data_IF_663949752557
#
_entry.id   IF_663949752557
#
_cell.length_a   1.000
_cell.length_b   1.000
_cell.length_c   1.000
_cell.angle_alpha   90.00
_cell.angle_beta   90.00
_cell.angle_gamma   90.00
#
_symmetry.space_group_name_H-M   'P 1'
#
loop_
_entity.id
_entity.type
_entity.pdbx_description
1 polymer ?
#
# COMPACT_ATOMS: atom_id res chain seq x y z
N UNK A 1 -11.92 -17.42 -0.76
CA UNK A 1 -11.26 -16.87 -0.58
C UNK A 1 -11.94 -15.04 -0.81
N UNK A 2 -11.50 -14.44 -0.27
CA UNK A 2 -12.31 -12.50 -0.41
C UNK A 2 -11.23 -11.66 -0.61
N UNK A 3 -11.34 -10.59 -1.47
CA UNK A 3 -9.96 -9.67 -1.30
C UNK A 3 -10.83 -8.39 -0.82
N UNK A 4 -10.82 -7.26 0.07
CA UNK A 4 -11.10 -6.26 0.32
C UNK A 4 -9.97 -5.35 0.10
N UNK A 5 -10.20 -4.41 -0.85
CA UNK A 5 -9.27 -3.21 -0.97
C UNK A 5 -9.32 -1.95 -0.29
N UNK A 6 -8.66 -1.55 0.08
CA UNK A 6 -8.57 0.26 0.94
C UNK A 6 -7.43 0.83 0.97
N UNK A 7 -7.37 2.32 1.41
CA UNK A 7 -5.70 2.69 1.56
C UNK A 7 -6.15 4.00 2.64
N UNK A 8 -4.93 4.70 2.82
CA UNK A 8 -4.77 5.74 3.79
C UNK A 8 -5.14 5.87 4.99
N UNK A 9 -4.95 4.43 5.97
CA UNK A 9 -5.99 4.41 7.00
C UNK A 9 -5.75 5.48 8.44
N UNK A 10 -4.06 5.67 7.97
CA UNK A 10 -3.64 6.69 8.95
C UNK A 10 -3.62 6.50 10.35
N UNK A 11 -3.52 5.09 10.97
CA UNK A 11 -3.14 4.50 12.43
C UNK A 11 -4.84 4.86 12.63
N UNK A 12 -4.71 5.72 13.61
CA UNK A 12 -6.38 6.08 14.43
C UNK A 12 -7.01 6.57 14.01
N UNK A 13 -6.70 7.44 12.48
CA UNK A 13 -7.77 8.24 12.42
C UNK A 13 -8.95 7.91 11.71
N UNK A 14 -8.45 6.40 10.46
CA UNK A 14 -9.43 6.17 9.75
C UNK A 14 -9.92 4.64 10.15
N UNK A 15 -9.23 4.03 10.90
CA UNK A 15 -9.00 2.46 11.27
C UNK A 15 -10.39 2.15 11.94
N UNK A 16 -11.01 2.97 12.47
CA UNK A 16 -12.49 2.82 13.11
C UNK A 16 -13.44 2.28 11.47
N UNK A 17 -13.18 2.82 10.71
CA UNK A 17 -14.15 2.12 9.46
C UNK A 17 -14.16 0.84 9.31
N UNK A 18 -12.71 -0.20 10.01
CA UNK A 18 -13.32 -1.84 9.71
C UNK A 18 -13.86 -1.79 10.74
N UNK A 19 -14.53 -1.97 11.58
CA UNK A 19 -15.10 -1.66 12.68
C UNK A 19 -16.65 -2.36 11.90
N UNK A 20 -17.17 -3.42 13.06
CA UNK A 20 -18.54 -3.96 12.52
C UNK A 20 -19.51 -3.37 12.40
N UNK A 21 -19.44 -1.55 12.58
CA UNK A 21 -20.65 -0.64 12.28
C UNK A 21 -20.66 -0.05 10.61
N UNK A 22 -19.12 -0.42 9.98
CA UNK A 22 -18.76 0.39 8.74
C UNK A 22 -18.30 -0.64 7.94
N UNK A 23 -17.52 -1.95 7.99
CA UNK A 23 -17.44 -2.87 7.36
C UNK A 23 -18.03 -4.24 7.73
N UNK A 24 -18.96 -4.76 7.11
CA UNK A 24 -19.65 -6.21 7.60
C UNK A 24 -18.35 -7.22 6.75
N UNK A 25 -18.03 -7.88 7.86
CA UNK A 25 -16.94 -8.66 8.27
C UNK A 25 -17.84 -10.45 8.45
N UNK A 26 -19.00 -10.35 8.59
CA UNK A 26 -20.01 -11.55 8.61
C UNK A 26 -19.14 -12.61 7.97
N UNK A 27 -18.86 -13.68 8.04
CA UNK A 27 -18.55 -14.90 7.22
C UNK A 27 -17.03 -14.97 6.78
N UNK A 28 -16.67 -14.18 7.13
CA UNK A 28 -15.07 -14.10 6.94
C UNK A 28 -14.08 -14.70 7.83
N UNK A 29 -12.72 -14.93 7.16
CA UNK A 29 -12.02 -16.05 7.45
C UNK A 29 -10.58 -15.56 7.93
N UNK A 30 -9.58 -16.14 8.25
CA UNK A 30 -8.61 -15.44 8.14
C UNK A 30 -8.07 -15.96 6.94
N UNK A 31 -8.47 -17.07 5.80
CA UNK A 31 -8.34 -16.74 4.59
C UNK A 31 -9.38 -15.73 3.19
N UNK A 32 -9.46 -14.49 4.15
CA UNK A 32 -10.06 -13.75 3.52
C UNK A 32 -9.09 -12.31 3.55
N UNK A 33 -8.57 -11.48 2.75
CA UNK A 33 -8.02 -10.05 2.83
C UNK A 33 -8.85 -9.00 2.93
N UNK A 34 -8.07 -8.18 4.04
CA UNK A 34 -8.78 -6.32 3.55
C UNK A 34 -6.93 -6.38 3.44
N UNK A 35 -6.71 -5.56 2.24
CA UNK A 35 -5.95 -5.02 1.32
C UNK A 35 -5.55 -3.30 1.60
N UNK A 36 -4.63 -2.72 2.54
CA UNK A 36 -3.97 -1.33 2.54
C UNK A 36 -3.15 -0.51 1.70
N UNK A 37 -3.64 0.15 0.51
CA UNK A 37 -2.89 0.73 -0.47
C UNK A 37 -1.81 1.59 0.24
N UNK A 38 -1.23 1.68 1.27
CA UNK A 38 -0.22 2.58 2.14
C UNK A 38 -1.26 3.49 2.79
N UNK A 39 0.12 4.25 3.76
CA UNK A 39 -0.58 5.16 4.73
C UNK A 39 -1.33 4.09 6.02
N UNK A 40 -0.44 3.05 6.08
CA UNK A 40 -1.05 2.33 7.36
C UNK A 40 -1.07 3.38 8.80
N UNK A 41 0.58 3.46 8.88
CA UNK A 41 0.54 4.42 9.89
C UNK A 41 1.01 3.76 11.48
N UNK A 42 0.76 2.61 11.47
CA UNK A 42 0.36 1.42 12.77
C UNK A 42 1.80 0.96 13.18
N UNK A 43 2.90 1.09 12.65
CA UNK A 43 4.39 0.40 12.97
C UNK A 43 5.39 1.76 12.74
N UNK A 44 4.91 2.49 13.93
CA UNK A 44 5.87 3.50 14.21
C UNK A 44 6.83 3.70 15.26
N UNK A 45 5.96 3.96 16.63
CA UNK A 45 6.88 4.02 17.81
C UNK A 45 6.94 2.95 19.01
N UNK A 46 6.07 1.96 18.70
CA UNK A 46 5.15 1.01 19.32
C UNK A 46 4.83 1.69 20.79
N UNK A 47 3.84 2.58 20.62
CA UNK A 47 3.14 3.34 21.55
C UNK A 47 1.65 2.07 22.20
N UNK A 48 1.47 2.64 23.16
CA UNK A 48 -0.08 2.06 23.46
C UNK A 48 -1.08 1.97 22.42
N UNK A 49 -1.12 3.38 22.15
CA UNK A 49 -2.34 3.25 21.08
C UNK A 49 -2.13 2.18 20.06
N UNK A 50 -0.94 2.20 19.33
CA UNK A 50 -0.33 1.34 18.43
C UNK A 50 -0.57 0.12 18.52
N UNK A 51 -0.02 -0.42 19.84
CA UNK A 51 0.06 -1.90 20.27
C UNK A 51 -1.60 -2.19 20.24
N UNK A 52 -2.75 -1.18 20.57
CA UNK A 52 -4.02 -1.36 20.88
C UNK A 52 -4.56 -1.58 19.69
N UNK A 53 -4.33 -0.71 18.24
CA UNK A 53 -4.86 -0.67 17.60
C UNK A 53 -4.31 -2.45 16.44
N UNK A 54 -3.28 -2.59 16.62
CA UNK A 54 -2.41 -3.79 16.37
C UNK A 54 -3.10 -5.37 16.16
N UNK A 55 -3.33 -5.10 17.68
CA UNK A 55 -4.06 -6.65 18.50
C UNK A 55 -5.89 -6.32 17.84
N UNK A 56 -6.32 -4.82 17.80
CA UNK A 56 -7.45 -5.20 17.22
C UNK A 56 -7.94 -5.71 15.84
N UNK A 57 -7.00 -5.16 14.89
CA UNK A 57 -6.68 -5.70 13.58
C UNK A 57 -6.37 -7.34 13.75
N UNK A 58 -5.75 -7.87 14.47
CA UNK A 58 -5.17 -9.22 14.37
C UNK A 58 -6.26 -9.93 14.82
N UNK A 59 -6.82 -9.39 15.69
CA UNK A 59 -9.12 -9.75 16.55
C UNK A 59 -9.33 -9.84 15.35
N UNK A 60 -9.67 -9.38 14.02
CA UNK A 60 -10.12 -9.73 13.26
C UNK A 60 -10.65 -10.45 12.46
N UNK A 61 -11.57 -11.42 11.81
CA UNK A 61 -11.78 -12.52 11.37
C UNK A 61 -11.15 -12.84 10.20
N UNK A 62 -10.18 -11.25 9.33
CA UNK A 62 -9.80 -11.69 8.02
C UNK A 62 -8.34 -10.97 8.26
N UNK A 63 -7.54 -11.65 7.24
CA UNK A 63 -5.89 -10.75 7.33
C UNK A 63 -6.00 -9.60 7.03
N UNK A 64 -4.96 -9.01 7.77
CA UNK A 64 -4.56 -7.47 6.95
C UNK A 64 -3.12 -7.49 6.00
N UNK A 65 -3.08 -6.73 5.02
CA UNK A 65 -2.23 -6.99 4.26
C UNK A 65 -1.81 -5.17 4.08
N UNK A 66 -0.65 -5.10 3.61
CA UNK A 66 -0.80 -3.90 3.67
C UNK A 66 0.86 -3.14 2.74
N UNK A 67 0.70 -2.17 2.05
CA UNK A 67 1.99 -1.94 1.18
C UNK A 67 2.23 -0.65 2.27
N UNK A 68 3.92 0.07 1.96
CA UNK A 68 4.34 1.35 2.78
C UNK A 68 3.63 2.15 1.70
N UNK A 69 2.98 3.05 2.65
CA UNK A 69 2.99 4.65 1.76
C UNK A 69 4.08 5.89 2.12
N UNK A 70 3.62 6.89 2.18
CA UNK A 70 4.78 8.15 2.91
C UNK A 70 4.62 8.56 4.13
N UNK A 71 3.66 8.25 4.47
CA UNK A 71 3.17 8.16 5.95
C UNK A 71 3.28 6.95 7.16
N UNK A 72 4.83 6.77 7.10
CA UNK A 72 5.03 5.03 7.74
C UNK A 72 5.96 5.41 8.86
N UNK A 73 6.58 5.16 9.68
CA UNK A 73 7.61 4.86 10.60
C UNK A 73 8.67 3.81 10.28
N UNK A 74 9.35 4.07 9.22
CA UNK A 74 10.09 3.23 8.14
C UNK A 74 11.34 2.65 8.83
N UNK A 75 11.52 3.14 10.13
CA UNK A 75 12.69 3.04 10.95
C UNK A 75 11.76 1.52 11.70
N UNK A 76 10.69 1.46 12.25
CA UNK A 76 10.30 0.62 12.80
C UNK A 76 9.84 -0.77 12.15
N UNK A 77 9.46 -0.18 10.84
CA UNK A 77 8.75 -1.19 9.57
C UNK A 77 9.73 -1.71 9.35
N UNK A 78 11.29 -1.70 9.04
CA UNK A 78 12.36 -2.22 8.27
C UNK A 78 13.08 -2.99 9.28
N UNK A 79 12.86 -3.11 10.62
CA UNK A 79 12.94 -3.56 11.60
C UNK A 79 12.08 -5.19 12.38
N UNK A 80 11.28 -4.63 11.26
CA UNK A 80 10.23 -6.40 11.83
C UNK A 80 10.69 -7.56 11.15
N UNK A 81 10.73 -8.32 11.68
CA UNK A 81 10.65 -9.73 10.92
C UNK A 81 10.31 -10.10 9.49
N UNK A 82 11.17 -10.78 9.06
CA UNK A 82 10.94 -11.11 7.53
C UNK A 82 9.91 -12.09 7.97
N UNK A 83 9.50 -13.05 7.00
CA UNK A 83 8.45 -14.00 6.98
C UNK A 83 8.34 -14.51 5.51
N UNK A 84 7.93 -15.56 5.13
CA UNK A 84 7.51 -16.00 3.54
C UNK A 84 5.83 -16.19 3.55
N UNK A 85 5.24 -15.34 3.17
CA UNK A 85 3.72 -15.34 2.48
C UNK A 85 3.81 -15.44 1.26
N UNK A 86 2.72 -16.05 0.79
CA UNK A 86 2.08 -16.71 -0.23
C UNK A 86 3.15 -16.87 -1.36
N UNK A 87 4.23 -17.29 -1.03
CA UNK A 87 5.42 -17.36 -2.50
C UNK A 87 6.61 -16.03 -1.89
N UNK A 88 5.71 -14.33 -1.61
CA UNK A 88 6.74 -13.80 -1.18
C UNK A 88 6.99 -13.50 0.27
N UNK A 89 8.06 -12.36 -0.21
CA UNK A 89 8.91 -11.98 1.20
C UNK A 89 7.69 -10.85 1.66
N UNK A 90 7.48 -11.14 3.28
CA UNK A 90 6.78 -9.96 3.80
C UNK A 90 7.11 -9.46 5.21
N UNK A 91 6.91 -8.59 6.01
CA UNK A 91 7.19 -8.26 7.38
C UNK A 91 6.01 -8.70 8.30
N UNK A 92 6.48 -9.35 9.08
CA UNK A 92 5.27 -9.76 9.92
C UNK A 92 4.89 -8.75 11.13
N UNK A 93 3.97 -8.24 11.25
CA UNK A 93 3.49 -7.52 12.37
C UNK A 93 3.08 -8.33 13.59
N UNK A 94 1.85 -8.86 13.25
CA UNK A 94 1.00 -9.65 14.12
C UNK A 94 0.50 -10.89 13.98
N UNK A 95 0.13 -12.00 13.95
CA UNK A 95 -0.22 -13.34 13.64
C UNK A 95 -0.62 -12.88 12.48
N UNK A 96 -1.79 -12.17 11.78
CA UNK A 96 -2.78 -11.72 10.91
C UNK A 96 -2.34 -10.45 10.36
N UNK A 97 -1.73 -9.66 10.91
CA UNK A 97 -0.80 -8.29 9.89
C UNK A 97 0.14 -8.41 9.22
N UNK A 98 0.10 -7.96 8.22
CA UNK A 98 1.40 -8.20 7.21
C UNK A 98 1.61 -7.38 6.57
N UNK A 99 2.92 -6.49 6.39
CA UNK A 99 3.57 -5.43 5.20
C UNK A 99 4.12 -6.18 3.88
N UNK A 100 3.14 -6.09 3.06
CA UNK A 100 3.64 -6.75 1.59
C UNK A 100 5.09 -5.69 0.97
N UNK A 101 6.31 -6.51 1.34
CA UNK A 101 7.87 -5.73 0.69
C UNK A 101 7.48 -6.08 -0.72
N UNK A 102 8.14 -4.45 -1.14
CA UNK A 102 8.22 -3.76 -1.80
C UNK A 102 8.92 -5.01 -3.32
N UNK A 103 8.40 -4.36 -4.31
CA UNK A 103 8.62 -5.42 -5.43
C UNK A 103 8.62 -6.96 -5.89
N UNK A 104 7.63 -7.53 -4.57
CA UNK A 104 7.56 -8.69 -4.32
C UNK A 104 6.00 -9.36 -4.92
N UNK A 105 5.61 -10.85 -5.14
CA UNK A 105 4.78 -11.13 -6.03
C UNK A 105 4.20 -12.41 -4.99
N UNK A 106 2.74 -12.22 -4.67
CA UNK A 106 2.25 -13.48 -3.84
C UNK A 106 0.65 -13.83 -4.59
N UNK A 107 1.16 -15.17 -4.26
CA UNK A 107 -0.58 -16.15 -5.18
C UNK A 107 -1.55 -16.30 -4.03
N UNK A 108 -2.25 -15.55 -3.89
CA UNK A 108 -3.46 -15.75 -3.09
C UNK A 108 -4.80 -16.23 -3.91
N UNK A 109 -4.16 -18.04 -3.32
CA UNK A 109 -5.01 -19.11 -4.04
C UNK A 109 -5.32 -18.85 -5.85
N UNK A 110 -4.27 -18.91 -6.63
CA UNK A 110 -4.20 -18.32 -7.83
C UNK A 110 -4.35 -17.32 -8.05
N UNK A 111 -4.98 -15.78 -7.59
CA UNK A 111 -4.76 -14.14 -7.61
C UNK A 111 -3.34 -13.94 -7.83
N UNK A 112 -2.53 -13.48 -8.50
CA UNK A 112 -0.90 -13.40 -8.49
C UNK A 112 -1.76 -11.66 -8.15
N UNK A 113 -0.36 -11.04 -7.05
CA UNK A 113 -0.58 -10.29 -6.87
C UNK A 113 0.91 -9.15 -6.46
N UNK A 114 1.30 -8.27 -7.41
CA UNK A 114 2.43 -7.29 -7.48
C UNK A 114 2.16 -6.12 -6.08
N UNK A 115 3.37 -6.32 -5.56
CA UNK A 115 3.09 -5.68 -4.34
C UNK A 115 3.92 -3.92 -4.65
N UNK A 116 4.08 -2.52 -4.29
CA UNK A 116 5.21 -1.74 -4.83
C UNK A 116 4.68 -0.41 -3.73
N UNK A 117 5.13 -0.32 -2.66
CA UNK A 117 5.12 0.78 -1.86
C UNK A 117 5.90 1.88 -1.80
N UNK A 118 5.22 2.89 -1.17
CA UNK A 118 6.18 4.04 -1.51
C UNK A 118 5.48 5.26 -2.63
N UNK A 119 5.44 6.62 -2.12
CA UNK A 119 5.03 7.92 -2.62
C UNK A 119 6.06 8.65 -2.09
N UNK A 120 6.23 10.07 -3.06
CA UNK A 120 7.20 11.18 -1.85
C UNK A 120 5.69 12.29 -1.18
N UNK A 121 6.34 12.40 -0.24
CA UNK A 121 5.80 13.37 0.21
C UNK A 121 5.76 15.01 -0.30
N UNK A 122 4.55 15.45 0.23
CA UNK A 122 4.21 17.04 -0.33
C UNK A 122 5.87 17.66 -0.29
N UNK A 123 5.95 18.88 -0.96
CA UNK A 123 6.76 19.75 -0.83
C UNK A 123 6.59 20.48 0.77
N UNK A 124 5.30 20.60 0.62
CA UNK A 124 4.77 21.16 1.98
C UNK A 124 5.15 20.59 3.45
N UNK A 125 5.01 19.27 3.41
CA UNK A 125 5.68 18.32 4.56
C UNK A 125 7.06 17.97 4.49
N UNK A 126 7.66 18.32 3.86
CA UNK A 126 9.24 18.37 3.56
C UNK A 126 9.38 19.68 4.28
N UNK A 127 8.60 20.53 3.91
CA UNK A 127 9.32 22.08 4.48
C UNK A 127 8.58 22.22 6.11
N UNK A 128 7.55 21.35 6.86
CA UNK A 128 7.25 21.81 7.95
C UNK A 128 7.07 20.70 8.71
N UNK A 129 7.70 19.23 8.40
CA UNK A 129 7.93 18.18 9.37
C UNK A 129 9.46 18.02 9.40
N UNK A 130 9.86 17.29 10.67
CA UNK A 130 10.58 17.45 10.47
C UNK A 130 11.59 15.88 10.09
N UNK A 131 12.54 15.59 9.15
CA UNK A 131 13.11 14.61 8.27
C UNK A 131 13.36 13.89 9.68
N UNK A 132 13.17 12.68 9.26
CA UNK A 132 13.09 11.25 9.83
C UNK A 132 12.54 11.05 11.64
N UNK A 133 11.46 12.01 11.54
CA UNK A 133 10.15 12.03 12.34
C UNK A 133 8.97 11.89 11.68
N UNK A 134 8.66 12.87 10.82
CA UNK A 134 7.31 13.27 9.92
C UNK A 134 7.31 13.17 8.83
N UNK A 135 8.52 13.12 8.12
CA UNK A 135 8.61 12.30 6.69
C UNK A 135 10.10 11.50 6.95
N UNK A 136 10.33 10.65 5.89
CA UNK A 136 11.57 9.87 5.60
C UNK A 136 11.96 9.46 4.24
N UNK A 137 13.29 9.78 3.97
CA UNK A 137 13.87 9.60 2.53
C UNK A 137 13.63 8.33 1.87
N UNK A 138 13.44 7.01 2.91
CA UNK A 138 13.05 5.80 2.76
C UNK A 138 11.79 5.81 2.39
N UNK A 139 10.69 6.71 2.29
CA UNK A 139 9.48 6.91 1.63
C UNK A 139 9.78 6.35 0.03
N UNK A 140 10.93 6.98 -0.43
CA UNK A 140 10.96 6.50 -2.06
C UNK A 140 12.05 4.90 -2.24
N UNK A 141 10.76 4.01 -2.76
CA UNK A 141 12.01 3.04 -3.22
C UNK A 141 13.62 3.54 -3.81
N UNK A 142 14.23 2.36 -3.10
CA UNK A 142 16.17 2.59 -3.48
C UNK A 142 15.73 1.86 -4.77
N UNK A 143 17.11 2.16 -5.65
CA UNK A 143 17.60 1.44 -6.81
C UNK A 143 17.41 0.11 -6.90
N UNK A 144 17.92 -0.29 -5.61
CA UNK A 144 17.66 -2.06 -5.31
C UNK A 144 17.01 -2.55 -5.30
N UNK A 145 15.95 -2.29 -4.54
CA UNK A 145 14.30 -2.16 -4.46
C UNK A 145 12.92 -2.21 -5.97
N UNK A 146 13.84 -1.10 -6.82
CA UNK A 146 13.05 -0.89 -8.32
C UNK A 146 13.38 -2.32 -9.17
N UNK A 147 15.00 -2.20 -8.80
CA UNK A 147 15.72 -3.33 -9.72
C UNK A 147 15.23 -4.71 -9.27
N UNK A 148 14.69 -5.36 -7.66
CA UNK A 148 14.54 -6.81 -7.76
C UNK A 148 12.81 -6.40 -7.87
N UNK A 149 12.06 -5.49 -8.12
CA UNK A 149 10.56 -5.23 -8.71
C UNK A 149 10.97 -5.85 -10.07
N UNK A 150 11.77 -5.53 -11.19
CA UNK A 150 11.70 -5.46 -12.54
C UNK A 150 12.01 -6.94 -12.64
N UNK A 151 13.45 -7.58 -11.81
CA UNK A 151 13.24 -9.06 -11.55
C UNK A 151 12.07 -9.99 -11.22
N UNK A 152 11.65 -9.65 -10.26
CA UNK A 152 10.29 -10.44 -9.97
C UNK A 152 9.29 -10.10 -11.01
N UNK A 153 9.39 -9.09 -11.74
CA UNK A 153 7.94 -9.42 -12.92
C UNK A 153 8.39 -9.64 -14.26
N UNK A 154 9.79 -10.09 -14.45
CA UNK A 154 10.53 -10.28 -15.60
C UNK A 154 10.46 -12.04 -15.35
N UNK A 155 10.44 -12.54 -14.20
CA UNK A 155 10.20 -13.87 -13.39
C UNK A 155 9.13 -13.98 -14.17
N UNK A 156 7.70 -13.29 -13.42
CA UNK A 156 6.55 -12.96 -14.03
C UNK A 156 5.88 -13.52 -15.61
N UNK A 157 6.81 -13.47 -16.66
CA UNK A 157 7.14 -12.79 -17.74
C UNK A 157 6.06 -11.21 -18.00
N UNK A 158 6.14 -10.57 -17.06
CA UNK A 158 5.17 -9.27 -17.00
C UNK A 158 3.73 -9.23 -16.63
N UNK A 159 3.34 -10.71 -16.58
CA UNK A 159 2.21 -10.81 -16.41
C UNK A 159 1.45 -11.12 -15.15
N UNK A 160 0.63 -10.35 -14.57
CA UNK A 160 0.18 -10.55 -13.02
C UNK A 160 -1.51 -10.05 -12.74
N UNK A 161 -1.92 -10.32 -11.98
CA UNK A 161 -3.34 -10.63 -11.88
C UNK A 161 -3.72 -8.82 -10.85
N UNK A 162 -3.33 -8.42 -10.10
CA UNK A 162 -3.34 -7.10 -9.24
C UNK A 162 -2.26 -6.76 -9.23
N UNK A 163 -1.99 -5.39 -9.28
CA UNK A 163 -1.03 -4.60 -8.79
C UNK A 163 -1.33 -3.30 -7.74
N UNK A 164 -0.51 -3.40 -6.77
CA UNK A 164 -1.03 -2.78 -5.08
C UNK A 164 0.25 -1.87 -5.25
N UNK A 165 -0.15 -0.55 -5.54
CA UNK A 165 0.65 0.81 -5.13
C UNK A 165 0.24 1.44 -4.26
N UNK A 166 1.21 2.47 -3.59
CA UNK A 166 0.53 3.64 -2.79
C UNK A 166 0.31 4.77 -3.52
N UNK A 167 1.05 5.17 -4.49
CA UNK A 167 1.03 5.91 -5.80
C UNK A 167 0.77 5.40 -7.33
N UNK A 168 0.33 6.49 -7.66
CA UNK A 168 0.07 6.48 -9.33
C UNK A 168 1.00 6.28 -10.24
N UNK A 169 0.99 5.78 -11.21
CA UNK A 169 1.65 6.03 -12.48
C UNK A 169 1.86 7.26 -12.90
N UNK A 170 2.82 7.94 -13.29
CA UNK A 170 2.76 9.75 -14.17
C UNK A 170 1.97 9.90 -15.18
N UNK A 171 1.28 8.89 -16.17
CA UNK A 171 0.04 9.32 -17.04
C UNK A 171 -1.55 9.23 -16.25
N UNK A 172 -1.32 8.74 -15.37
CA UNK A 172 -2.55 9.03 -14.61
C UNK A 172 -3.29 9.94 -14.00
N UNK A 173 -1.95 10.90 -13.50
CA UNK A 173 -1.92 12.13 -12.93
C UNK A 173 -2.74 13.22 -13.37
N UNK A 174 -3.33 13.55 -14.83
CA UNK A 174 -4.09 14.56 -15.25
C UNK A 174 -5.81 13.72 -15.01
N UNK A 175 -6.14 12.33 -15.16
CA UNK A 175 -7.24 11.52 -15.01
C UNK A 175 -7.39 12.08 -13.30
N UNK A 176 -6.53 11.73 -12.16
CA UNK A 176 -6.60 11.93 -10.82
C UNK A 176 -6.55 13.56 -10.77
N UNK A 177 -6.23 14.60 -11.26
CA UNK A 177 -6.37 15.91 -10.84
C UNK A 177 -7.87 16.26 -11.50
N UNK A 178 -8.40 15.94 -12.79
CA UNK A 178 -9.87 15.97 -13.03
C UNK A 178 -10.72 15.59 -12.12
N UNK A 179 -10.77 14.04 -11.50
CA UNK A 179 -11.88 13.89 -10.70
C UNK A 179 -11.60 14.48 -9.10
N UNK A 180 -10.37 15.05 -8.76
CA UNK A 180 -9.78 15.73 -7.36
C UNK A 180 -10.12 17.07 -7.40
N UNK A 181 -10.76 17.64 -8.41
CA UNK A 181 -10.47 19.17 -8.93
C UNK A 181 -9.61 19.58 -8.34
N UNK A 182 -8.23 19.29 -8.18
CA UNK A 182 -7.03 19.55 -7.81
C UNK A 182 -5.85 19.66 -8.30
N UNK A 183 -5.36 20.43 -9.27
CA UNK A 183 -4.59 20.94 -9.85
C UNK A 183 -2.79 20.80 -9.72
N UNK A 184 -2.80 20.34 -8.01
CA UNK A 184 -1.23 20.89 -7.68
C UNK A 184 -1.18 19.95 -6.57
N UNK A 185 -1.82 18.86 -6.60
CA UNK A 185 -1.47 17.99 -5.07
C UNK A 185 0.09 16.75 -5.26
N UNK A 186 0.29 16.25 -6.33
CA UNK A 186 1.16 15.53 -6.14
C UNK A 186 2.01 15.46 -7.62
N UNK A 187 3.19 16.44 -7.25
CA UNK A 187 3.72 16.50 -8.43
C UNK A 187 4.54 15.38 -9.05
N UNK A 188 4.60 15.05 -10.46
CA UNK A 188 5.16 13.65 -11.13
C UNK A 188 6.33 13.40 -10.76
N UNK A 189 7.35 12.65 -10.27
CA UNK A 189 8.53 12.60 -9.51
C UNK A 189 9.05 11.43 -10.62
N UNK A 190 10.15 10.99 -10.08
CA UNK A 190 11.45 10.00 -10.85
C UNK A 190 10.62 8.53 -10.44
N UNK A 191 9.84 8.62 -9.01
CA UNK A 191 9.35 7.29 -8.86
C UNK A 191 8.10 7.32 -9.26
N UNK A 192 6.65 8.01 -9.37
CA UNK A 192 5.77 8.14 -10.30
C UNK A 192 5.99 7.36 -11.97
N UNK A 193 7.03 8.32 -12.51
CA UNK A 193 7.82 8.11 -13.61
C UNK A 193 8.09 6.34 -13.95
N UNK A 194 9.02 5.82 -13.30
CA UNK A 194 9.24 4.42 -12.98
C UNK A 194 7.85 3.49 -13.07
N UNK A 195 6.51 4.00 -12.31
CA UNK A 195 6.01 3.33 -11.84
C UNK A 195 5.11 3.41 -13.17
N UNK A 196 4.99 4.21 -14.38
CA UNK A 196 4.55 4.20 -15.48
C UNK A 196 5.57 3.41 -16.39
N UNK A 197 6.43 3.23 -16.16
CA UNK A 197 7.30 2.20 -17.43
C UNK A 197 6.58 0.51 -16.84
N UNK A 198 6.53 -0.01 -15.50
CA UNK A 198 5.61 -0.70 -14.95
C UNK A 198 4.39 -1.15 -16.01
N UNK A 199 3.42 0.19 -15.77
CA UNK A 199 2.21 0.05 -16.36
C UNK A 199 2.06 -0.03 -18.32
N UNK A 200 3.03 0.53 -18.78
CA UNK A 200 3.66 0.24 -20.23
C UNK A 200 3.86 -1.40 -20.36
N UNK A 201 4.42 -1.80 -19.79
CA UNK A 201 5.19 -3.40 -20.17
C UNK A 201 4.41 -4.29 -19.37
N UNK A 202 3.50 -4.01 -18.29
CA UNK A 202 2.79 -5.55 -17.35
C UNK A 202 1.64 -5.54 -18.30
N UNK A 203 1.03 -7.07 -17.91
CA UNK A 203 -0.10 -7.35 -17.92
C UNK A 203 -0.92 -7.67 -17.10
N UNK A 204 -2.17 -6.81 -16.68
CA UNK A 204 -2.69 -6.88 -15.44
C UNK A 204 -4.43 -6.68 -15.86
N UNK A 205 -5.27 -7.35 -14.20
CA UNK A 205 -6.36 -6.99 -14.78
C UNK A 205 -6.64 -5.73 -14.45
N UNK A 206 -5.88 -5.38 -12.96
CA UNK A 206 -6.73 -4.17 -12.02
C UNK A 206 -5.05 -3.80 -11.42
N UNK A 207 -5.26 -1.90 -11.19
CA UNK A 207 -4.19 -1.54 -10.39
C UNK A 207 -4.58 -0.84 -9.39
N UNK A 208 -4.52 -1.40 -8.13
CA UNK A 208 -4.97 -0.13 -6.64
C UNK A 208 -4.14 0.45 -6.57
N UNK A 209 -4.31 1.69 -6.38
CA UNK A 209 -3.33 2.96 -4.94
C UNK A 209 -4.59 3.52 -4.38
N UNK A 210 -3.93 4.16 -3.04
CA UNK A 210 -4.31 5.25 -2.29
C UNK A 210 -3.78 6.20 -3.16
N UNK A 211 -3.38 6.95 -1.45
CA UNK A 211 -2.22 8.52 -1.57
C UNK A 211 -2.93 9.71 -1.80
N UNK A 212 -3.66 9.54 -2.45
CA UNK A 212 -4.96 10.94 -3.13
C UNK A 212 -6.34 11.39 -2.43
N UNK A 213 -6.28 10.23 -1.24
CA UNK A 213 -7.54 10.23 -0.48
C UNK A 213 -8.99 10.53 -1.14
N UNK A 214 -8.94 9.59 -2.20
CA UNK A 214 -10.37 9.72 -2.91
C UNK A 214 -10.77 8.38 -3.35
N UNK A 215 -12.02 7.61 -3.93
CA UNK A 215 -12.85 6.54 -4.08
C UNK A 215 -12.63 7.21 -5.90
N UNK A 216 -12.20 6.85 -6.73
CA UNK A 216 -12.88 6.84 -8.32
C UNK A 216 -12.09 5.85 -8.93
N UNK A 217 -12.62 5.51 -9.80
CA UNK A 217 -12.35 4.44 -10.95
C UNK A 217 -11.91 4.94 -12.25
N UNK A 218 -11.05 4.54 -12.75
CA UNK A 218 -10.29 5.14 -14.04
C UNK A 218 -9.79 4.08 -15.28
N UNK A 219 -9.52 4.14 -16.22
CA UNK A 219 -9.54 2.58 -17.17
C UNK A 219 -8.30 2.06 -16.65
N UNK A 220 -8.64 0.68 -15.87
CA UNK A 220 -7.89 -0.38 -15.49
C UNK A 220 -6.42 -0.10 -14.06
N UNK A 221 -7.25 1.30 -13.55
CA UNK A 221 -6.65 1.94 -12.32
C UNK A 221 -7.73 2.55 -10.94
N UNK A 222 -7.71 2.27 -9.67
CA UNK A 222 -8.44 2.34 -9.20
C UNK A 222 -7.88 3.31 -7.91
N UNK A 223 -8.52 4.26 -7.68
CA UNK A 223 -8.11 5.82 -6.34
C UNK A 223 -8.82 4.63 -5.73
N UNK A 224 -8.18 4.10 -4.42
CA UNK A 224 -9.08 3.41 -2.75
C UNK A 224 -8.64 4.65 -1.79
N UNK A 225 -9.74 5.04 -1.22
CA UNK A 225 -9.54 5.92 0.25
C UNK A 225 -10.68 4.98 1.15
N UNK A 226 -10.01 4.53 2.50
CA UNK A 226 -11.47 4.53 3.55
C UNK A 226 -12.65 5.27 3.49
N UNK A 227 -13.38 5.29 3.17
CA UNK A 227 -14.22 6.29 3.23
C UNK A 227 -15.70 5.70 3.59
#
# INVERSE_FOLDING_TARGET
>A
MTIYITGDIHASYDIEKLSSSHFDATGLTKDDYVIICGDFGLVWNNSTSEQYWLRWLDAKPFTTLFVDGNHEGFHALNNLPTCTLHGGIAHKVNDSVYHLMRGELYDLEGITLFAMGGAASSAYDKETRTKGIGWFPEEIPTQAEREHAIETLENANWNVDIIITHCAPTSCEESIAAVTNRLELHPMDEYTNWLETIRQKATYSQWFCGHYHIDAQLTNLSLIHIS
#
